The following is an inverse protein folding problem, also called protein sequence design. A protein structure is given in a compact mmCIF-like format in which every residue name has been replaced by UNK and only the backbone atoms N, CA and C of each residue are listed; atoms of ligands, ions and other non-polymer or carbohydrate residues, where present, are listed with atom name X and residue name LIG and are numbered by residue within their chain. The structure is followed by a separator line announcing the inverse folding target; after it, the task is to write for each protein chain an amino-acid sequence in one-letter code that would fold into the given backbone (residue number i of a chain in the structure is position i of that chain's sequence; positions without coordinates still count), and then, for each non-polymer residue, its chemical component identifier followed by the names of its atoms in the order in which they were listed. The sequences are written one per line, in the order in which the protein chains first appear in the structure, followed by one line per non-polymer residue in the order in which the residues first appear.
data_IF_895182165876
#
_entry.id   IF_895182165876
#
_cell.length_a   1.000
_cell.length_b   1.000
_cell.length_c   1.000
_cell.angle_alpha   90.00
_cell.angle_beta   90.00
_cell.angle_gamma   90.00
#
_symmetry.space_group_name_H-M   'P 1'
#
loop_
_entity.id
_entity.type
_entity.pdbx_description
1 polymer ?
#
# COMPACT_ATOMS: atom_id res chain seq x y z
N UNK A 1 40.29 -2.59 -12.59
CA UNK A 1 40.56 -1.19 -13.46
C UNK A 1 39.55 -1.45 -14.58
N UNK A 2 38.74 -0.64 -14.94
CA UNK A 2 38.16 0.17 -16.70
C UNK A 2 36.60 0.18 -16.36
N UNK A 3 36.40 1.85 -15.95
CA UNK A 3 35.55 2.81 -15.83
C UNK A 3 35.25 2.49 -17.42
N UNK A 4 34.00 2.13 -17.74
CA UNK A 4 32.95 2.69 -18.83
C UNK A 4 32.09 3.75 -18.16
N UNK A 5 32.65 4.89 -18.72
CA UNK A 5 31.81 6.28 -18.50
C UNK A 5 30.38 6.04 -19.74
N UNK A 6 29.34 5.87 -19.66
CA UNK A 6 28.32 5.81 -20.53
C UNK A 6 28.33 7.83 -20.61
N UNK A 7 28.46 7.88 -22.06
CA UNK A 7 28.14 9.42 -22.24
C UNK A 7 26.23 9.30 -22.99
N UNK A 8 25.88 9.99 -21.50
CA UNK A 8 24.61 10.44 -22.30
C UNK A 8 24.22 10.87 -23.29
N UNK A 9 23.26 10.55 -24.39
CA UNK A 9 22.99 11.61 -25.94
C UNK A 9 21.28 12.32 -25.33
N UNK A 10 21.94 13.62 -24.97
CA UNK A 10 20.45 14.81 -24.93
C UNK A 10 20.45 14.42 -26.44
N UNK A 11 19.55 14.60 -26.83
CA UNK A 11 18.50 14.62 -28.02
C UNK A 11 17.43 15.85 -27.71
N UNK A 12 18.70 16.64 -28.24
CA UNK A 12 18.12 18.33 -28.80
C UNK A 12 16.53 18.32 -29.48
N UNK A 13 15.95 18.65 -29.41
CA UNK A 13 14.85 18.97 -29.96
C UNK A 13 14.67 20.17 -30.43
N UNK A 14 14.83 20.67 -31.32
CA UNK A 14 14.64 22.15 -31.41
C UNK A 14 13.47 22.02 -32.15
N UNK A 15 12.59 22.81 -31.48
CA UNK A 15 11.24 23.36 -31.60
C UNK A 15 11.35 24.71 -32.30
N UNK A 16 10.91 24.55 -33.92
CA UNK A 16 10.72 26.28 -34.11
C UNK A 16 9.67 26.45 -33.73
N UNK A 17 9.61 28.06 -33.00
CA UNK A 17 8.74 28.94 -32.24
C UNK A 17 8.23 29.64 -33.92
N UNK A 18 7.04 29.25 -34.02
CA UNK A 18 5.80 29.60 -35.33
C UNK A 18 5.39 30.65 -34.46
N UNK A 19 6.07 32.34 -34.41
CA UNK A 19 5.23 33.19 -33.96
C UNK A 19 4.02 33.41 -34.71
N UNK A 20 2.76 33.72 -34.51
CA UNK A 20 1.88 34.13 -35.65
C UNK A 20 1.53 35.01 -34.95
N UNK A 21 1.78 36.05 -35.38
CA UNK A 21 1.24 37.86 -35.35
C UNK A 21 -0.24 37.87 -35.97
N UNK A 22 -0.97 37.68 -35.58
CA UNK A 22 -2.66 38.25 -35.83
C UNK A 22 -2.38 39.29 -35.52
N UNK A 23 -2.67 40.60 -36.74
CA UNK A 23 -3.04 41.83 -36.62
C UNK A 23 -4.49 41.78 -36.81
N UNK A 24 -5.22 42.14 -35.54
CA UNK A 24 -6.53 42.94 -35.53
C UNK A 24 -6.67 43.96 -34.73
N UNK A 25 -7.10 45.23 -35.78
CA UNK A 25 -7.20 46.44 -35.27
C UNK A 25 -8.58 46.36 -34.54
N UNK A 26 -8.65 45.89 -33.17
CA UNK A 26 -9.68 46.57 -31.91
C UNK A 26 -8.84 46.33 -30.86
N UNK A 27 -9.33 47.56 -29.83
CA UNK A 27 -9.09 47.58 -28.58
C UNK A 27 -9.31 46.56 -27.12
N UNK A 28 -8.78 45.18 -27.48
CA UNK A 28 -9.30 44.28 -27.05
C UNK A 28 -8.08 43.59 -26.23
N UNK A 29 -8.15 43.66 -25.06
CA UNK A 29 -7.16 43.00 -23.93
C UNK A 29 -6.36 41.50 -24.21
N UNK A 30 -5.70 41.38 -25.31
CA UNK A 30 -4.76 40.07 -25.47
C UNK A 30 -5.04 39.01 -24.19
N UNK A 31 -5.28 38.53 -24.88
CA UNK A 31 -5.65 37.34 -23.15
C UNK A 31 -4.17 37.10 -22.63
N UNK A 32 -3.80 36.92 -21.70
CA UNK A 32 -2.15 36.86 -21.11
C UNK A 32 -2.48 35.52 -20.12
N UNK A 33 -2.57 34.57 -20.97
CA UNK A 33 -1.76 33.51 -20.50
C UNK A 33 -0.93 32.25 -21.06
N UNK A 34 0.21 32.63 -20.44
CA UNK A 34 1.44 32.20 -20.76
C UNK A 34 1.95 31.40 -19.54
N UNK A 35 2.55 30.29 -19.94
CA UNK A 35 3.98 29.22 -19.50
C UNK A 35 4.92 29.87 -19.95
N UNK A 36 6.31 29.10 -19.37
CA UNK A 36 7.24 29.51 -20.00
C UNK A 36 7.22 27.82 -20.20
N UNK A 37 8.32 27.55 -21.86
CA UNK A 37 8.18 25.94 -22.50
C UNK A 37 9.32 25.24 -21.45
N UNK A 38 10.02 25.51 -20.13
CA UNK A 38 10.23 24.39 -19.20
C UNK A 38 8.87 24.18 -18.69
N UNK A 39 7.99 24.82 -18.05
CA UNK A 39 6.97 24.59 -16.80
C UNK A 39 6.14 23.64 -18.06
N UNK A 40 5.74 23.56 -19.50
CA UNK A 40 5.19 23.07 -19.94
C UNK A 40 5.89 21.20 -20.05
N UNK A 41 6.80 21.15 -19.32
CA UNK A 41 7.22 19.59 -19.80
C UNK A 41 8.41 19.33 -18.98
N UNK A 42 7.35 18.81 -17.71
CA UNK A 42 7.75 18.54 -16.47
C UNK A 42 8.54 17.07 -16.73
N UNK A 43 9.77 16.83 -16.15
CA UNK A 43 10.94 15.71 -15.97
C UNK A 43 10.52 15.42 -14.12
N UNK A 44 10.24 13.95 -13.56
CA UNK A 44 10.32 13.48 -12.64
C UNK A 44 11.23 12.55 -12.94
N UNK A 45 11.98 11.84 -11.71
CA UNK A 45 12.76 10.65 -11.75
C UNK A 45 11.76 9.69 -11.10
N UNK A 46 12.35 8.28 -10.66
CA UNK A 46 11.75 7.60 -10.64
C UNK A 46 10.76 7.94 -9.27
N UNK A 47 11.80 8.20 -8.30
CA UNK A 47 11.44 8.86 -6.96
C UNK A 47 10.14 9.91 -6.62
N UNK A 48 9.93 10.76 -8.23
CA UNK A 48 8.71 11.40 -8.02
C UNK A 48 9.18 12.59 -7.38
N UNK A 49 8.30 13.25 -6.50
CA UNK A 49 8.41 14.46 -6.06
C UNK A 49 7.28 15.78 -6.49
N UNK A 50 7.65 17.07 -6.08
CA UNK A 50 6.75 17.85 -6.31
C UNK A 50 7.47 18.91 -7.12
N UNK A 51 6.41 19.73 -8.06
CA UNK A 51 7.02 20.69 -8.65
C UNK A 51 6.05 21.69 -8.93
N UNK A 52 6.38 23.26 -9.16
CA UNK A 52 5.14 23.99 -9.09
C UNK A 52 5.53 24.98 -10.66
N UNK A 53 4.29 25.34 -11.30
CA UNK A 53 4.23 25.77 -12.42
C UNK A 53 3.81 27.24 -12.03
N UNK A 54 3.75 28.68 -12.38
CA UNK A 54 3.40 29.32 -12.00
C UNK A 54 3.27 30.32 -13.37
N UNK A 55 1.77 31.33 -13.64
CA UNK A 55 1.58 31.42 -14.54
C UNK A 55 0.68 32.91 -14.21
N UNK A 56 0.80 33.87 -15.01
CA UNK A 56 -0.18 35.23 -14.84
C UNK A 56 -1.45 35.12 -15.79
N UNK A 57 -2.69 35.22 -15.15
CA UNK A 57 -4.08 35.20 -16.24
C UNK A 57 -4.97 36.89 -16.00
N UNK A 58 -5.08 37.46 -17.17
CA UNK A 58 -5.48 38.19 -17.50
C UNK A 58 -7.21 38.71 -17.52
N UNK A 59 -7.86 36.83 -17.92
CA UNK A 59 -9.10 36.63 -18.36
C UNK A 59 -9.56 36.40 -16.25
N UNK A 60 -11.31 36.56 -16.74
CA UNK A 60 -11.70 36.13 -15.29
C UNK A 60 -11.76 35.04 -14.25
N UNK A 61 -11.13 33.84 -15.11
CA UNK A 61 -10.83 32.35 -14.38
C UNK A 61 -10.23 31.50 -15.40
N UNK A 62 -9.62 30.57 -14.85
CA UNK A 62 -9.60 29.26 -15.23
C UNK A 62 -9.16 28.18 -14.97
N UNK A 63 -9.41 26.82 -15.66
CA UNK A 63 -9.88 25.78 -15.53
C UNK A 63 -8.72 24.80 -15.51
N UNK A 64 -8.44 23.45 -15.08
CA UNK A 64 -7.49 22.48 -15.49
C UNK A 64 -8.61 21.18 -15.71
N UNK A 65 -7.98 20.33 -16.93
CA UNK A 65 -8.79 19.50 -16.94
C UNK A 65 -7.73 18.39 -17.16
N UNK A 66 -7.83 16.88 -17.07
CA UNK A 66 -6.80 16.28 -17.38
C UNK A 66 -6.99 15.83 -18.86
N UNK A 67 -5.83 15.79 -20.40
CA UNK A 67 -6.08 15.01 -21.38
C UNK A 67 -6.52 14.03 -21.33
N UNK A 68 -5.92 12.91 -20.61
CA UNK A 68 -6.20 11.59 -21.21
C UNK A 68 -7.46 11.30 -19.39
N UNK A 69 -7.55 9.79 -19.46
CA UNK A 69 -8.23 9.04 -18.15
C UNK A 69 -7.34 9.55 -16.91
N UNK A 70 -7.99 10.15 -15.89
CA UNK A 70 -7.37 9.81 -14.43
C UNK A 70 -6.36 8.85 -13.72
N UNK A 71 -5.06 9.44 -13.26
CA UNK A 71 -4.35 8.40 -13.51
C UNK A 71 -4.39 9.01 -11.59
N UNK A 72 -3.90 7.62 -11.22
CA UNK A 72 -3.73 7.80 -9.77
C UNK A 72 -2.49 8.24 -8.72
N UNK A 73 -1.32 8.56 -9.72
CA UNK A 73 0.14 8.43 -9.70
C UNK A 73 0.25 10.14 -9.87
N UNK A 74 -0.41 11.10 -10.38
CA UNK A 74 -0.09 12.68 -10.54
C UNK A 74 -2.01 12.81 -9.79
N UNK A 75 -1.18 13.95 -8.94
CA UNK A 75 -2.62 14.65 -8.09
C UNK A 75 -1.82 16.30 -8.61
N UNK A 76 -2.91 17.28 -8.55
CA UNK A 76 -2.33 19.07 -9.24
C UNK A 76 -3.45 19.73 -8.08
N UNK A 77 -2.81 21.14 -7.47
CA UNK A 77 -3.65 21.52 -6.75
C UNK A 77 -2.96 23.38 -7.10
N UNK A 78 -3.94 24.31 -7.24
CA UNK A 78 -5.10 23.88 -7.16
C UNK A 78 -5.62 23.56 -9.00
N UNK A 79 -6.94 23.33 -9.18
CA UNK A 79 -7.53 22.49 -10.53
C UNK A 79 -8.37 24.07 -11.21
N UNK A 80 -8.93 25.15 -10.28
CA UNK A 80 -9.49 26.26 -11.07
C UNK A 80 -8.38 27.39 -10.33
N UNK A 81 -8.97 28.67 -10.90
CA UNK A 81 -8.46 29.75 -10.20
C UNK A 81 -9.10 31.15 -10.81
N UNK A 82 -8.60 32.04 -10.49
CA UNK A 82 -8.86 33.29 -10.70
C UNK A 82 -7.68 34.27 -11.69
N UNK A 83 -8.14 35.72 -12.11
CA UNK A 83 -7.66 36.49 -12.32
C UNK A 83 -6.46 36.84 -11.70
N UNK A 84 -4.93 37.23 -12.00
CA UNK A 84 -3.80 37.44 -11.34
C UNK A 84 -2.81 36.44 -11.34
N UNK A 85 -1.69 36.44 -10.51
CA UNK A 85 -0.23 35.14 -10.32
C UNK A 85 -0.90 34.11 -9.59
N UNK A 86 -0.98 32.91 -10.53
CA UNK A 86 -1.01 32.05 -9.98
C UNK A 86 -0.41 31.09 -10.18
N UNK A 87 -0.59 29.91 -9.13
CA UNK A 87 1.10 28.42 -8.85
C UNK A 87 -0.08 27.52 -8.10
N UNK A 88 0.37 26.37 -9.75
CA UNK A 88 -0.21 25.41 -9.57
C UNK A 88 0.92 23.96 -9.00
N UNK A 89 0.59 23.56 -8.30
CA UNK A 89 1.41 22.75 -7.57
C UNK A 89 1.52 20.90 -7.81
N UNK A 90 1.97 20.47 -8.42
CA UNK A 90 1.92 19.52 -8.88
C UNK A 90 2.52 18.05 -8.10
N UNK A 91 1.93 17.25 -7.58
CA UNK A 91 2.85 16.26 -6.86
C UNK A 91 2.69 14.55 -7.55
N UNK A 92 4.19 13.92 -7.59
CA UNK A 92 4.23 12.95 -8.56
C UNK A 92 4.93 11.50 -7.76
N UNK A 93 3.70 10.55 -7.44
CA UNK A 93 4.41 9.38 -6.35
C UNK A 93 5.29 8.50 -7.07
N UNK A 94 5.84 7.72 -6.37
CA UNK A 94 6.79 6.97 -6.92
C UNK A 94 6.59 6.45 -7.86
N UNK A 95 8.05 5.73 -8.59
CA UNK A 95 7.61 4.69 -9.89
C UNK A 95 8.26 3.51 -9.87
N UNK A 96 7.56 2.50 -9.39
CA UNK A 96 8.20 1.26 -9.31
C UNK A 96 7.58 0.19 -10.57
N UNK A 97 8.30 0.64 -12.16
CA UNK A 97 7.71 -0.12 -12.91
C UNK A 97 8.41 1.05 -14.23
N UNK A 98 8.01 0.85 -15.58
CA UNK A 98 8.61 1.54 -17.03
C UNK A 98 7.77 3.30 -16.49
N UNK A 99 8.37 4.07 -17.81
CA UNK A 99 8.63 5.48 -17.54
C UNK A 99 7.41 5.63 -17.77
N UNK A 100 6.53 7.03 -17.47
CA UNK A 100 5.49 6.78 -17.58
C UNK A 100 5.01 8.73 -17.97
N UNK A 101 3.86 9.18 -18.58
CA UNK A 101 3.68 10.42 -18.55
C UNK A 101 2.18 10.65 -18.56
N UNK A 102 1.78 11.81 -18.32
CA UNK A 102 0.81 12.15 -18.39
C UNK A 102 0.83 13.98 -19.11
N UNK A 103 -0.61 13.89 -18.68
CA UNK A 103 -1.23 15.14 -19.87
C UNK A 103 -2.17 16.14 -18.78
N UNK A 104 -2.13 17.40 -18.45
CA UNK A 104 -2.74 18.32 -18.39
C UNK A 104 -3.51 19.37 -18.98
N UNK A 105 -4.62 19.25 -19.52
CA UNK A 105 -5.03 21.14 -20.01
C UNK A 105 -5.61 21.99 -19.27
N UNK A 106 -4.76 23.09 -19.33
CA UNK A 106 -5.47 24.32 -18.27
C UNK A 106 -5.75 25.35 -19.74
N UNK A 107 -7.04 25.59 -19.35
CA UNK A 107 -7.97 26.48 -20.18
C UNK A 107 -8.80 27.78 -19.61
N UNK A 108 -8.56 28.90 -20.09
CA UNK A 108 -9.05 30.21 -19.92
C UNK A 108 -9.94 30.83 -20.52
N UNK A 109 -11.08 31.12 -20.70
CA UNK A 109 -12.11 31.50 -21.13
C UNK A 109 -12.10 33.13 -21.24
N UNK A 110 -11.78 34.11 -22.20
CA UNK A 110 -12.20 35.08 -22.25
C UNK A 110 -13.53 35.60 -22.82
N UNK A 111 -14.40 34.85 -23.79
CA UNK A 111 -15.52 34.98 -23.93
C UNK A 111 -15.97 33.88 -25.03
N UNK A 112 -16.88 33.53 -25.64
CA UNK A 112 -18.14 32.08 -25.77
C UNK A 112 -17.28 31.96 -26.85
N UNK A 113 -15.95 32.87 -27.66
CA UNK A 113 -15.67 32.19 -28.96
C UNK A 113 -14.31 31.72 -28.96
N UNK A 114 -12.84 32.49 -27.30
CA UNK A 114 -12.11 32.72 -27.56
C UNK A 114 -11.18 31.88 -26.20
N UNK A 115 -10.73 30.56 -26.19
CA UNK A 115 -10.01 30.09 -25.31
C UNK A 115 -8.80 30.26 -25.72
N UNK A 116 -7.57 29.92 -24.63
CA UNK A 116 -6.31 29.84 -24.61
C UNK A 116 -6.52 28.58 -23.94
N UNK A 117 -5.45 27.91 -24.55
CA UNK A 117 -4.86 26.35 -23.85
C UNK A 117 -3.62 26.37 -23.58
N UNK A 118 -2.87 25.82 -22.87
CA UNK A 118 -1.82 25.38 -22.41
C UNK A 118 -1.64 23.78 -21.75
N UNK A 119 -1.02 23.09 -22.68
CA UNK A 119 -0.55 21.74 -22.30
C UNK A 119 0.48 21.77 -21.36
N UNK A 120 -0.03 21.17 -20.19
CA UNK A 120 1.52 20.58 -19.45
C UNK A 120 1.59 18.92 -19.60
N UNK A 121 2.44 18.97 -19.86
CA UNK A 121 2.98 17.47 -19.96
C UNK A 121 4.36 16.82 -18.79
N UNK A 122 3.47 16.27 -17.96
CA UNK A 122 4.42 15.28 -17.35
C UNK A 122 4.87 13.97 -17.47
N UNK A 123 6.21 13.98 -17.40
CA UNK A 123 7.38 12.95 -17.81
C UNK A 123 7.76 12.06 -16.11
N UNK A 124 7.86 10.90 -16.43
CA UNK A 124 8.30 10.22 -14.87
C UNK A 124 9.05 9.10 -15.75
N UNK A 125 10.53 8.66 -15.03
CA UNK A 125 11.26 7.86 -15.47
C UNK A 125 10.68 6.58 -14.42
N UNK A 126 10.95 5.43 -15.72
CA UNK A 126 11.32 4.15 -14.52
C UNK A 126 12.27 3.96 -13.78
N UNK A 127 11.61 2.77 -12.34
CA UNK A 127 12.89 1.96 -12.28
C UNK A 127 14.17 1.06 -12.75
N UNK A 128 14.93 1.54 -12.44
CA UNK A 128 16.20 0.81 -12.82
C UNK A 128 16.64 -0.60 -11.98
N UNK A 129 15.74 -0.76 -11.06
CA UNK A 129 15.84 -1.41 -10.24
C UNK A 129 14.82 -2.75 -10.06
N UNK A 130 15.88 -4.42 -10.41
CA UNK A 130 15.10 -5.35 -10.54
C UNK A 130 15.16 -6.03 -9.65
N UNK A 131 15.58 -6.11 -8.58
CA UNK A 131 16.28 -6.66 -7.13
C UNK A 131 14.33 -7.67 -6.96
N UNK A 132 13.87 -7.35 -7.01
CA UNK A 132 12.54 -7.40 -6.58
C UNK A 132 11.98 -7.21 -4.82
N UNK A 133 12.81 -6.83 -4.38
CA UNK A 133 12.78 -6.18 -3.09
C UNK A 133 12.66 -4.40 -2.92
N UNK A 134 11.85 -4.23 -2.16
CA UNK A 134 11.69 -2.62 -2.03
C UNK A 134 11.02 -2.14 -0.75
N UNK A 135 11.35 -1.30 -0.49
CA UNK A 135 10.89 0.01 0.63
C UNK A 135 10.31 0.86 0.53
N UNK A 136 9.20 0.91 0.80
CA UNK A 136 8.27 1.99 -0.20
C UNK A 136 7.41 2.48 1.54
N UNK A 137 7.67 4.47 1.59
CA UNK A 137 6.87 4.63 2.45
C UNK A 137 5.82 5.73 1.91
N UNK A 138 4.45 5.25 2.11
CA UNK A 138 3.95 6.00 1.52
C UNK A 138 2.62 6.40 2.39
N UNK A 139 1.82 7.42 1.63
CA UNK A 139 0.15 7.71 1.87
C UNK A 139 -0.63 6.85 1.75
N UNK A 140 -1.82 6.77 2.17
CA UNK A 140 -3.03 6.05 2.33
C UNK A 140 -3.76 5.99 1.14
N UNK A 141 -3.85 4.66 0.61
CA UNK A 141 -4.19 4.85 -1.01
C UNK A 141 -3.27 4.74 -2.05
N UNK A 142 -2.26 5.15 -2.01
CA UNK A 142 -1.32 5.63 -2.73
C UNK A 142 -0.33 4.22 -3.49
N UNK A 143 -0.51 3.08 -2.92
CA UNK A 143 0.08 1.94 -3.29
C UNK A 143 0.15 1.35 -4.52
N UNK A 144 -1.27 1.62 -5.11
CA UNK A 144 -1.48 1.08 -7.18
C UNK A 144 -1.22 2.11 -7.64
N UNK A 145 -0.37 3.11 -7.17
CA UNK A 145 -0.15 4.34 -8.41
C UNK A 145 1.08 4.58 -8.25
N UNK A 146 2.34 3.77 -6.89
CA UNK A 146 3.42 3.75 -6.92
C UNK A 146 4.18 2.22 -7.89
N UNK A 147 2.94 1.37 -7.46
CA UNK A 147 3.71 -0.07 -8.14
C UNK A 147 2.74 -0.52 -9.25
N UNK A 148 2.87 -0.14 -10.54
CA UNK A 148 2.92 -0.19 -11.92
C UNK A 148 2.49 -1.51 -11.89
N UNK A 149 1.15 -2.50 -12.27
CA UNK A 149 1.16 -3.38 -13.21
C UNK A 149 1.75 -4.69 -13.18
N UNK A 150 2.51 -4.27 -14.29
CA UNK A 150 3.61 -4.48 -15.30
C UNK A 150 4.99 -5.71 -14.56
N UNK A 151 4.82 -4.69 -13.29
CA UNK A 151 6.26 -5.13 -12.31
C UNK A 151 5.36 -5.62 -10.78
N UNK A 152 4.32 -5.97 -10.62
CA UNK A 152 3.41 -6.78 -9.46
C UNK A 152 3.93 -8.21 -9.38
N UNK A 153 4.61 -9.03 -10.77
CA UNK A 153 4.99 -10.10 -10.51
C UNK A 153 6.68 -10.64 -10.24
N UNK A 154 6.88 -9.30 -10.54
CA UNK A 154 8.24 -9.32 -9.60
C UNK A 154 9.06 -9.07 -8.56
N UNK A 155 7.94 -8.17 -7.85
CA UNK A 155 8.12 -8.03 -6.83
C UNK A 155 8.27 -9.21 -5.58
N UNK A 156 8.90 -9.92 -4.94
CA UNK A 156 9.41 -10.88 -3.91
C UNK A 156 8.78 -10.42 -2.61
N UNK A 157 10.09 -9.06 -2.19
CA UNK A 157 9.94 -8.52 -0.84
C UNK A 157 9.47 -6.98 -1.01
N UNK A 158 8.54 -6.79 0.12
CA UNK A 158 8.11 -6.14 0.18
C UNK A 158 7.93 -5.49 1.87
N UNK A 159 8.35 -4.00 1.64
CA UNK A 159 8.21 -2.89 3.44
C UNK A 159 7.72 -2.13 3.13
N UNK A 160 6.46 -2.05 3.92
CA UNK A 160 5.76 -0.82 3.67
C UNK A 160 6.13 0.02 4.95
N UNK A 161 5.97 1.11 4.65
CA UNK A 161 5.86 2.41 6.08
C UNK A 161 4.65 3.20 5.78
N UNK A 162 4.22 4.36 6.78
CA UNK A 162 2.98 5.18 6.82
C UNK A 162 1.89 4.02 6.61
N UNK A 163 0.99 4.90 6.17
CA UNK A 163 -0.52 4.93 6.60
C UNK A 163 -1.16 3.59 4.78
N UNK A 164 -2.07 2.62 5.39
CA UNK A 164 -2.37 2.03 4.33
C UNK A 164 -4.04 1.61 4.35
N UNK A 165 -4.55 2.22 3.40
CA UNK A 165 -6.09 1.33 3.18
C UNK A 165 -6.56 0.52 2.35
N UNK A 166 -8.11 0.11 2.40
CA UNK A 166 -8.84 -0.60 1.17
C UNK A 166 -7.38 -0.88 -0.01
N UNK A 167 -7.79 0.24 -0.32
CA UNK A 167 -7.39 0.16 -1.73
C UNK A 167 -5.71 -0.27 -1.85
N UNK A 168 -4.72 -0.11 -0.69
CA UNK A 168 -3.40 -0.49 -0.86
C UNK A 168 -3.44 -2.30 -0.45
N UNK A 169 -4.45 -2.59 0.16
CA UNK A 169 -4.55 -3.99 0.64
C UNK A 169 -4.80 -4.53 -0.16
N UNK A 170 -6.11 -4.08 -1.14
CA UNK A 170 -6.45 -4.91 -2.56
C UNK A 170 -5.40 -5.37 -3.54
N UNK A 171 -4.27 -4.46 -3.36
CA UNK A 171 -3.53 -4.40 -4.23
C UNK A 171 -2.33 -5.50 -3.60
N UNK A 172 -1.83 -5.57 -2.39
CA UNK A 172 -1.48 -6.88 -1.60
C UNK A 172 -1.89 -7.90 -1.91
N UNK A 173 -3.57 -8.28 -1.80
CA UNK A 173 -4.19 -9.17 -1.58
C UNK A 173 -3.64 -9.78 -3.22
N UNK A 174 -3.99 -9.02 -4.18
CA UNK A 174 -3.17 -9.84 -5.65
C UNK A 174 -1.73 -10.05 -5.44
N UNK A 175 -0.93 -9.20 -5.41
CA UNK A 175 0.10 -9.73 -4.98
C UNK A 175 0.60 -11.08 -4.11
N UNK A 176 0.16 -11.42 -3.15
CA UNK A 176 0.12 -12.30 -2.27
C UNK A 176 -0.32 -13.80 -2.60
N UNK A 177 -1.36 -13.83 -3.85
CA UNK A 177 -1.73 -14.75 -4.32
C UNK A 177 -1.17 -15.29 -5.71
N UNK A 178 -1.66 -16.31 -6.29
CA UNK A 178 -1.45 -16.88 -7.63
C UNK A 178 -2.68 -17.14 -7.73
N UNK A 179 -3.03 -17.14 -9.29
CA UNK A 179 -4.74 -17.41 -9.78
C UNK A 179 -5.00 -16.99 -11.01
N UNK A 180 -5.46 -17.83 -11.67
CA UNK A 180 -5.67 -17.42 -13.22
C UNK A 180 -5.66 -15.80 -13.72
N UNK A 181 -6.15 -15.48 -12.31
CA UNK A 181 -6.30 -13.91 -12.97
C UNK A 181 -5.25 -12.76 -11.90
N UNK A 182 -4.18 -13.53 -10.95
CA UNK A 182 -3.49 -12.84 -10.10
C UNK A 182 -2.04 -13.27 -10.48
N UNK A 183 -0.99 -12.79 -10.94
CA UNK A 183 0.31 -13.50 -10.45
C UNK A 183 1.32 -12.84 -9.93
N UNK A 184 0.74 -13.06 -8.72
CA UNK A 184 1.32 -12.53 -7.69
C UNK A 184 2.81 -13.28 -7.49
N UNK A 185 3.75 -12.27 -6.80
CA UNK A 185 5.23 -13.42 -6.71
C UNK A 185 5.20 -12.44 -5.19
N UNK A 186 4.74 -11.77 -4.15
CA UNK A 186 5.22 -11.43 -2.84
C UNK A 186 5.28 -12.79 -2.07
N UNK A 187 6.27 -13.15 -1.37
CA UNK A 187 6.37 -13.86 -0.90
C UNK A 187 6.72 -13.50 0.63
N UNK A 188 7.51 -12.45 0.83
CA UNK A 188 7.61 -11.40 2.14
C UNK A 188 7.45 -10.22 2.43
N UNK A 189 6.53 -10.28 3.19
CA UNK A 189 5.72 -8.27 3.74
C UNK A 189 5.74 -8.15 5.13
N UNK A 190 7.00 -6.58 5.18
CA UNK A 190 6.77 -6.54 5.90
C UNK A 190 6.25 -4.93 6.46
N UNK A 191 5.44 -4.99 7.29
CA UNK A 191 4.40 -4.21 8.28
C UNK A 191 4.98 -3.61 9.18
N UNK A 192 6.17 -3.88 10.11
CA UNK A 192 5.90 -2.87 11.10
C UNK A 192 5.90 -1.87 11.76
N UNK A 193 6.07 -0.84 10.42
CA UNK A 193 6.42 0.66 10.58
C UNK A 193 5.12 1.21 9.53
N UNK A 194 4.07 0.24 9.53
CA UNK A 194 2.52 0.56 8.69
C UNK A 194 1.57 0.79 9.67
N UNK A 195 0.65 1.81 9.23
CA UNK A 195 -0.59 1.54 10.43
C UNK A 195 -2.00 0.85 9.29
N UNK A 196 -2.77 0.42 9.95
CA UNK A 196 -3.75 0.15 8.99
C UNK A 196 -4.83 1.56 9.24
N UNK A 197 -5.16 2.24 8.51
CA UNK A 197 -6.15 3.00 8.55
C UNK A 197 -7.64 2.87 7.62
N UNK A 198 -8.70 3.39 7.95
CA UNK A 198 -10.48 3.23 7.39
C UNK A 198 -10.05 3.84 6.28
N UNK A 199 -10.84 3.41 5.06
CA UNK A 199 -11.06 4.07 3.50
C UNK A 199 -10.86 3.37 2.51
N UNK A 200 -10.09 4.01 1.84
CA UNK A 200 -10.03 3.58 -0.04
C UNK A 200 -10.52 2.29 -0.71
N UNK A 201 -11.83 2.01 0.43
CA UNK A 201 -12.85 1.31 -0.48
C UNK A 201 -13.07 -0.11 0.03
N UNK A 202 -13.46 -1.21 -0.44
CA UNK A 202 -13.76 -2.58 -0.61
C UNK A 202 -12.28 -3.43 -0.95
N UNK A 203 -11.65 -4.21 0.15
CA UNK A 203 -10.58 -4.79 -0.25
C UNK A 203 -10.46 -6.44 -0.44
N UNK A 204 -11.96 -6.77 -0.64
CA UNK A 204 -12.35 -7.80 -1.15
C UNK A 204 -13.00 -8.30 -2.46
N UNK A 205 -12.88 -8.03 -3.26
CA UNK A 205 -13.19 -8.03 -4.72
C UNK A 205 -14.48 -9.23 -4.87
N UNK A 206 -13.73 -11.14 -4.12
CA UNK A 206 -14.50 -12.02 -4.23
C UNK A 206 -15.76 -12.15 -3.27
N UNK A 207 -15.89 -10.95 -2.21
CA UNK A 207 -16.80 -11.06 -1.11
C UNK A 207 -18.52 -10.42 -1.86
N UNK A 208 -19.04 -11.39 -1.42
CA UNK A 208 -20.53 -11.11 -1.12
C UNK A 208 -20.51 -9.96 -0.22
N UNK A 209 -20.08 -9.38 0.66
CA UNK A 209 -19.97 -8.79 1.55
C UNK A 209 -18.64 -7.30 1.48
N UNK A 210 -19.00 -6.19 1.23
CA UNK A 210 -17.94 -5.18 1.67
C UNK A 210 -17.22 -5.67 2.65
N UNK A 211 -16.07 -5.47 2.83
CA UNK A 211 -14.83 -5.38 3.56
C UNK A 211 -14.03 -4.35 3.21
N UNK A 212 -14.05 -3.57 4.30
CA UNK A 212 -13.41 -2.22 4.25
C UNK A 212 -12.67 -2.40 5.77
N UNK A 213 -11.74 -1.72 5.46
CA UNK A 213 -10.49 -1.41 6.54
C UNK A 213 -11.05 -0.49 7.62
N UNK A 214 -10.21 -0.91 9.28
CA UNK A 214 -10.47 -0.16 10.21
C UNK A 214 -9.43 0.12 10.94
N UNK A 215 -8.97 1.41 11.82
CA UNK A 215 -8.16 1.77 12.08
C UNK A 215 -7.51 1.11 13.21
N UNK A 216 -5.98 0.37 13.34
CA UNK A 216 -5.12 -0.62 14.24
C UNK A 216 -6.33 -1.93 13.97
N UNK A 217 -6.34 -2.54 12.77
CA UNK A 217 -7.21 -3.77 12.56
C UNK A 217 -6.66 -4.87 11.23
N UNK A 218 -6.23 -5.78 11.73
CA UNK A 218 -6.16 -6.36 10.60
C UNK A 218 -7.69 -6.93 10.41
N UNK A 219 -8.32 -6.52 9.30
CA UNK A 219 -9.77 -6.61 9.16
C UNK A 219 -9.97 -8.14 8.43
N UNK A 220 -11.57 -9.09 8.75
CA UNK A 220 -11.95 -10.49 8.44
C UNK A 220 -11.32 -10.35 7.07
N UNK A 221 -10.68 -11.61 6.93
CA UNK A 221 -10.46 -12.12 5.56
C UNK A 221 -8.94 -11.35 4.76
N UNK A 222 -8.36 -10.35 5.77
CA UNK A 222 -7.75 -9.74 4.88
C UNK A 222 -6.54 -10.35 4.40
N UNK A 223 -6.08 -11.23 5.06
CA UNK A 223 -4.94 -11.47 4.44
C UNK A 223 -4.78 -13.07 4.17
N UNK A 224 -6.16 -13.58 4.15
CA UNK A 224 -6.63 -14.79 3.97
C UNK A 224 -6.16 -15.46 2.27
N UNK A 225 -5.68 -16.49 2.07
CA UNK A 225 -5.21 -17.24 0.96
C UNK A 225 -6.55 -17.87 0.07
N UNK A 226 -6.23 -17.48 -1.70
CA UNK A 226 -6.59 -17.93 -1.77
C UNK A 226 -6.27 -19.23 -2.48
N UNK A 227 -6.57 -19.70 -3.69
CA UNK A 227 -6.20 -21.27 -4.41
C UNK A 227 -4.84 -22.09 -4.53
N UNK A 228 -3.80 -20.63 -4.29
CA UNK A 228 -2.38 -20.85 -4.33
C UNK A 228 -1.64 -19.47 -3.65
N UNK A 229 -1.76 -19.84 -2.35
CA UNK A 229 -0.87 -19.38 -1.40
C UNK A 229 0.63 -19.05 -1.71
N UNK A 230 1.50 -17.92 -1.44
CA UNK A 230 2.91 -17.62 -1.78
C UNK A 230 3.23 -17.14 -0.55
N UNK A 231 2.91 -16.45 0.30
CA UNK A 231 2.92 -16.04 1.09
C UNK A 231 3.83 -16.86 2.65
N UNK A 232 5.05 -16.79 2.62
CA UNK A 232 6.29 -17.17 3.42
C UNK A 232 6.05 -16.62 4.93
N UNK A 233 6.26 -15.34 4.92
CA UNK A 233 6.62 -14.24 5.93
C UNK A 233 6.02 -13.10 5.66
N UNK A 234 5.71 -12.83 7.13
CA UNK A 234 4.75 -11.82 7.51
C UNK A 234 4.86 -10.96 8.73
N UNK A 235 5.51 -9.48 8.53
CA UNK A 235 5.54 -8.62 10.18
C UNK A 235 4.19 -7.75 9.88
N UNK A 236 3.47 -8.08 11.22
CA UNK A 236 2.29 -7.32 11.52
C UNK A 236 2.98 -5.73 11.91
N UNK A 237 1.92 -5.24 12.27
CA UNK A 237 1.86 -3.66 12.25
C UNK A 237 1.86 -3.41 13.41
N UNK A 238 3.13 -3.02 14.11
CA UNK A 238 2.91 -2.76 15.73
C UNK A 238 1.85 -1.84 16.24
N UNK A 239 1.26 -0.96 15.27
CA UNK A 239 -0.20 -0.75 15.77
C UNK A 239 -1.54 -1.16 16.31
N UNK A 240 -1.53 -2.75 15.69
CA UNK A 240 -2.50 -3.40 15.67
C UNK A 240 -2.79 -4.05 17.07
N UNK A 241 -4.58 -3.49 17.25
CA UNK A 241 -5.14 -3.81 18.18
C UNK A 241 -5.74 -5.08 18.28
N UNK A 242 -6.41 -5.70 16.82
CA UNK A 242 -7.43 -6.82 16.59
C UNK A 242 -6.97 -7.80 15.47
N UNK A 243 -6.87 -8.68 15.17
CA UNK A 243 -6.59 -9.58 14.36
C UNK A 243 -8.10 -10.14 13.96
N UNK A 244 -8.49 -10.30 12.83
CA UNK A 244 -9.69 -10.56 12.44
C UNK A 244 -10.31 -11.74 12.23
N UNK A 245 -11.41 -12.06 12.02
CA UNK A 245 -12.20 -13.12 11.68
C UNK A 245 -11.41 -14.05 10.41
N UNK A 246 -10.70 -14.69 10.09
CA UNK A 246 -9.80 -15.54 9.11
C UNK A 246 -8.96 -14.70 8.74
N UNK A 247 -8.39 -14.18 9.19
CA UNK A 247 -7.46 -12.66 8.64
C UNK A 247 -6.59 -13.89 8.15
N UNK A 248 -5.67 -14.47 8.38
CA UNK A 248 -4.96 -15.65 7.85
C UNK A 248 -5.13 -16.82 7.47
N UNK A 249 -6.29 -16.78 7.14
CA UNK A 249 -6.94 -18.47 7.00
C UNK A 249 -5.79 -19.11 5.56
N UNK A 250 -6.01 -20.31 5.73
CA UNK A 250 -5.27 -21.28 4.74
C UNK A 250 -3.81 -20.33 4.04
N UNK A 251 -3.50 -19.90 4.87
CA UNK A 251 -2.12 -19.42 4.85
C UNK A 251 -0.53 -20.26 4.70
N UNK A 252 -1.09 -21.42 4.06
CA UNK A 252 0.06 -22.74 4.15
C UNK A 252 1.28 -22.85 4.49
N UNK A 253 1.71 -21.57 4.03
CA UNK A 253 3.36 -21.25 3.67
C UNK A 253 4.15 -20.73 4.98
N UNK A 254 3.06 -20.02 5.66
CA UNK A 254 3.42 -18.87 6.82
C UNK A 254 3.96 -20.20 7.46
N UNK A 255 5.05 -20.01 8.44
CA UNK A 255 6.19 -20.73 9.08
C UNK A 255 6.31 -20.50 10.18
N UNK A 256 6.21 -19.04 10.85
CA UNK A 256 6.19 -18.33 12.05
C UNK A 256 5.57 -17.16 12.05
N UNK A 257 4.78 -16.49 12.79
CA UNK A 257 3.96 -15.60 13.45
C UNK A 257 4.54 -14.69 14.85
N UNK A 258 4.64 -13.78 14.56
CA UNK A 258 4.82 -12.98 16.10
C UNK A 258 3.31 -11.88 16.03
N UNK A 259 2.76 -12.30 17.14
CA UNK A 259 1.57 -10.85 17.58
C UNK A 259 2.03 -10.25 18.27
N UNK A 260 1.77 -8.63 17.53
CA UNK A 260 2.72 -7.46 18.78
C UNK A 260 1.75 -7.36 20.04
N UNK A 261 2.61 -6.97 20.60
CA UNK A 261 2.07 -6.52 22.15
C UNK A 261 0.68 -5.85 22.18
N UNK A 262 0.91 -4.70 21.27
CA UNK A 262 -1.07 -4.19 21.27
C UNK A 262 -2.09 -4.85 20.79
N UNK A 263 -2.00 -6.10 20.56
CA UNK A 263 -2.91 -6.72 19.95
C UNK A 263 -3.57 -7.68 21.40
N UNK A 264 -4.76 -7.16 21.44
CA UNK A 264 -5.99 -7.55 22.53
C UNK A 264 -6.77 -8.49 22.13
N UNK A 265 -7.04 -8.96 20.65
CA UNK A 265 -8.10 -9.68 20.14
C UNK A 265 -7.51 -10.49 18.82
N UNK A 266 -7.46 -11.77 19.18
CA UNK A 266 -7.37 -13.05 17.88
C UNK A 266 -8.59 -13.49 17.56
N UNK A 267 -9.65 -12.67 16.70
CA UNK A 267 -11.00 -13.05 16.12
C UNK A 267 -10.88 -14.75 16.06
N UNK A 268 -11.79 -15.69 15.76
CA UNK A 268 -11.99 -17.10 15.25
C UNK A 268 -11.78 -16.98 13.51
N UNK A 269 -10.97 -18.34 13.48
CA UNK A 269 -10.41 -18.76 12.25
C UNK A 269 -9.08 -17.64 11.88
N UNK A 270 -8.77 -17.26 12.74
CA UNK A 270 -6.98 -16.19 12.32
C UNK A 270 -6.56 -16.91 11.57
N UNK A 271 -6.20 -17.82 12.08
CA UNK A 271 -4.78 -18.68 11.22
C UNK A 271 -5.39 -19.95 11.34
N UNK A 272 -6.29 -20.15 10.89
CA UNK A 272 -7.06 -21.34 10.65
C UNK A 272 -6.52 -21.89 9.39
N UNK A 273 -5.95 -23.39 9.06
CA UNK A 273 -5.36 -23.96 7.84
C UNK A 273 -3.93 -23.37 7.99
N UNK A 274 -3.19 -22.75 8.65
CA UNK A 274 -1.80 -22.53 8.36
C UNK A 274 -0.88 -23.98 8.57
N UNK A 275 -1.17 -25.00 7.48
CA UNK A 275 -0.38 -26.06 7.75
C UNK A 275 1.26 -26.04 8.06
N UNK A 276 1.88 -25.02 7.82
CA UNK A 276 3.07 -25.32 7.72
C UNK A 276 3.37 -24.12 9.41
N UNK A 277 2.52 -23.44 10.03
CA UNK A 277 2.79 -22.75 10.63
C UNK A 277 3.36 -23.37 11.92
N UNK A 278 5.01 -23.30 12.43
CA UNK A 278 5.45 -24.10 13.31
C UNK A 278 5.89 -23.52 14.94
N UNK A 279 5.92 -22.00 14.76
CA UNK A 279 6.43 -21.55 15.43
C UNK A 279 5.03 -20.26 16.25
N UNK A 280 4.62 -20.08 17.12
CA UNK A 280 3.64 -18.57 17.44
C UNK A 280 4.08 -18.02 18.58
N UNK A 281 4.44 -16.99 18.57
CA UNK A 281 4.79 -15.69 19.83
C UNK A 281 3.36 -14.96 20.08
N UNK A 282 3.05 -14.89 20.38
CA UNK A 282 1.40 -13.80 21.33
C UNK A 282 2.33 -13.09 22.55
N UNK A 283 2.08 -11.39 21.72
CA UNK A 283 1.84 -10.69 22.79
C UNK A 283 1.35 -10.03 23.96
N UNK A 284 2.29 -9.32 24.77
CA UNK A 284 1.73 -9.12 26.07
C UNK A 284 0.12 -8.79 26.46
N UNK A 285 -0.69 -8.39 25.65
CA UNK A 285 -1.88 -7.24 25.83
C UNK A 285 -2.84 -8.38 25.40
N UNK A 286 -2.78 -9.61 24.60
CA UNK A 286 -3.69 -10.36 24.60
C UNK A 286 -4.31 -10.84 25.07
N UNK A 287 -5.67 -10.88 25.39
CA UNK A 287 -6.67 -11.08 26.27
C UNK A 287 -7.65 -12.31 25.69
N UNK A 288 -8.57 -12.35 24.77
CA UNK A 288 -9.21 -13.47 24.06
C UNK A 288 -8.41 -13.99 22.51
N UNK A 289 -8.38 -15.38 22.42
CA UNK A 289 -8.26 -15.68 20.97
C UNK A 289 -9.52 -16.81 21.03
N UNK A 290 -9.90 -16.55 20.04
CA UNK A 290 -11.50 -17.04 19.34
C UNK A 290 -11.36 -18.50 19.17
N UNK A 291 -12.43 -19.05 18.70
CA UNK A 291 -12.55 -20.48 18.42
C UNK A 291 -12.06 -20.69 17.01
N UNK A 292 -11.35 -22.06 16.81
CA UNK A 292 -10.62 -22.45 15.76
C UNK A 292 -9.10 -21.18 15.18
N UNK A 293 -9.06 -20.26 16.13
CA UNK A 293 -7.80 -19.32 15.49
C UNK A 293 -6.69 -19.96 14.88
N UNK A 294 -6.01 -21.36 15.89
CA UNK A 294 -4.90 -21.93 15.32
C UNK A 294 -5.15 -23.07 14.92
N UNK A 295 -6.84 -23.06 14.65
CA UNK A 295 -6.90 -24.87 14.36
C UNK A 295 -6.04 -25.43 12.59
N UNK A 296 -5.37 -26.37 12.49
CA UNK A 296 -4.91 -27.06 11.51
C UNK A 296 -3.00 -26.90 11.38
N UNK A 297 -2.58 -25.99 12.26
CA UNK A 297 -1.78 -25.58 12.22
C UNK A 297 -0.81 -26.75 13.04
N UNK A 298 0.64 -26.90 12.66
CA UNK A 298 1.44 -27.95 13.03
C UNK A 298 2.88 -27.23 14.24
N UNK A 299 1.64 -26.28 14.91
CA UNK A 299 2.68 -25.90 15.87
C UNK A 299 3.06 -26.95 17.32
N UNK A 300 4.82 -26.34 17.11
CA UNK A 300 6.06 -27.03 17.72
C UNK A 300 6.10 -26.32 19.01
N UNK A 301 6.42 -24.82 19.28
CA UNK A 301 6.43 -23.91 20.28
C UNK A 301 5.61 -22.86 19.97
N UNK A 302 5.07 -22.55 21.55
CA UNK A 302 4.08 -21.31 21.46
C UNK A 302 4.55 -20.31 22.95
N UNK A 303 5.52 -19.28 22.25
CA UNK A 303 5.52 -18.32 23.36
C UNK A 303 4.73 -17.66 23.62
N UNK A 304 4.52 -16.72 25.07
CA UNK A 304 3.08 -16.05 25.31
C UNK A 304 3.33 -15.54 26.32
N UNK A 305 3.92 -13.89 26.10
CA UNK A 305 4.25 -13.29 26.83
C UNK A 305 3.12 -12.25 28.19
N UNK A 306 2.11 -12.95 28.10
CA UNK A 306 1.03 -12.29 29.04
C UNK A 306 1.15 -13.63 30.38
N UNK A 307 1.33 -13.14 31.78
CA UNK A 307 1.32 -13.73 32.83
C UNK A 307 -0.34 -14.31 33.31
N UNK A 308 -1.59 -13.89 32.49
CA UNK A 308 -2.43 -14.19 32.84
C UNK A 308 -2.81 -14.74 31.53
N UNK A 309 -3.36 -16.08 31.86
CA UNK A 309 -3.44 -16.93 30.32
C UNK A 309 -5.25 -15.90 29.89
N UNK A 310 -4.51 -15.87 28.18
CA UNK A 310 -6.23 -15.40 27.67
C UNK A 310 -7.04 -16.41 27.45
N UNK A 311 -8.15 -15.49 27.62
CA UNK A 311 -9.65 -16.71 27.02
C UNK A 311 -9.48 -17.16 25.23
N UNK A 312 -9.64 -19.02 25.98
CA UNK A 312 -9.57 -19.47 24.68
C UNK A 312 -10.66 -20.26 24.82
N UNK A 313 -11.24 -20.97 23.42
CA UNK A 313 -12.49 -21.72 23.21
C UNK A 313 -11.61 -23.33 23.46
N UNK A 314 -12.69 -24.21 23.35
CA UNK A 314 -12.15 -25.57 23.66
C UNK A 314 -11.54 -26.40 22.31
N UNK A 315 -11.60 -25.51 21.16
CA UNK A 315 -11.98 -25.89 19.69
C UNK A 315 -10.86 -24.36 19.23
N UNK A 316 -9.87 -23.51 19.91
CA UNK A 316 -9.14 -22.43 19.51
C UNK A 316 -7.86 -23.02 18.59
N UNK A 317 -7.73 -24.26 19.46
CA UNK A 317 -6.04 -25.35 19.10
C UNK A 317 -6.56 -26.79 18.69
N UNK A 318 -6.35 -27.07 17.88
CA UNK A 318 -6.41 -28.79 17.30
C UNK A 318 -5.57 -29.52 18.53
N UNK A 319 -5.83 -30.57 18.67
CA UNK A 319 -5.37 -31.56 19.56
C UNK A 319 -4.03 -32.17 19.29
N UNK A 320 -2.77 -31.76 18.29
CA UNK A 320 -2.04 -32.20 17.85
C UNK A 320 -1.48 -30.64 17.97
N UNK A 321 -2.14 -29.67 18.44
CA UNK A 321 -0.94 -28.30 19.00
C UNK A 321 -0.58 -28.73 20.41
N UNK A 322 -1.76 -29.12 21.22
CA UNK A 322 -1.40 -29.28 22.76
C UNK A 322 -0.18 -30.63 23.17
N UNK A 323 0.42 -31.05 22.47
CA UNK A 323 1.95 -31.64 21.99
C UNK A 323 3.06 -30.41 21.82
N UNK A 324 2.79 -29.29 21.57
CA UNK A 324 3.75 -27.83 21.64
C UNK A 324 3.95 -28.06 23.14
N UNK A 325 5.50 -27.31 22.96
CA UNK A 325 6.06 -26.67 24.16
C UNK A 325 5.50 -25.03 24.33
N UNK A 326 4.35 -24.84 25.34
CA UNK A 326 4.26 -23.48 25.57
C UNK A 326 5.29 -23.09 26.19
N UNK A 327 5.86 -21.67 26.49
CA UNK A 327 6.36 -20.67 27.02
C UNK A 327 5.94 -19.80 27.25
N UNK A 328 6.04 -19.66 29.23
CA UNK A 328 5.33 -18.48 29.89
C UNK A 328 6.23 -17.96 30.63
N UNK A 329 5.68 -16.53 30.91
CA UNK A 329 6.09 -15.62 31.68
C UNK A 329 6.84 -16.25 33.32
N UNK A 330 7.94 -16.08 33.59
CA UNK A 330 8.45 -16.39 34.95
C UNK A 330 7.25 -16.37 36.33
N UNK A 331 6.77 -17.65 36.22
CA UNK A 331 5.93 -17.77 37.85
C UNK A 331 4.46 -18.09 37.34
N UNK A 332 4.53 -17.89 36.21
CA UNK A 332 2.96 -18.11 35.12
C UNK A 332 2.49 -19.79 34.95
N UNK A 333 3.41 -20.90 35.40
CA UNK A 333 3.28 -21.95 35.37
C UNK A 333 1.87 -22.60 35.68
N UNK A 334 1.69 -22.42 36.83
CA UNK A 334 0.86 -22.45 38.13
C UNK A 334 -0.68 -22.28 37.44
N UNK A 335 -0.64 -21.00 36.92
CA UNK A 335 -1.71 -20.59 36.61
C UNK A 335 -2.20 -21.23 35.39
N UNK A 336 -1.33 -21.42 34.22
CA UNK A 336 -1.81 -21.70 32.88
C UNK A 336 -2.02 -23.46 33.39
N UNK A 337 -1.59 -24.07 34.20
CA UNK A 337 -1.85 -25.50 34.21
C UNK A 337 -2.99 -25.54 35.05
N UNK A 338 -3.69 -24.57 35.63
CA UNK A 338 -5.13 -23.90 36.08
C UNK A 338 -6.18 -23.85 35.64
N UNK A 339 -5.88 -23.34 34.59
CA UNK A 339 -6.66 -22.24 33.48
C UNK A 339 -7.43 -23.32 32.51
N UNK A 340 -8.90 -23.76 32.37
CA UNK A 340 -9.73 -24.51 31.48
C UNK A 340 -9.25 -24.01 29.78
N UNK A 341 -8.98 -25.19 28.87
CA UNK A 341 -8.27 -25.37 27.75
C UNK A 341 -6.95 -25.19 27.84
N UNK A 342 -5.98 -24.38 28.17
CA UNK A 342 -4.59 -23.86 28.66
C UNK A 342 -3.83 -25.23 29.52
N UNK A 343 -4.54 -25.90 30.09
CA UNK A 343 -4.30 -26.88 30.92
C UNK A 343 -4.21 -28.43 30.57
N UNK A 344 -4.56 -28.29 28.94
CA UNK A 344 -4.30 -29.20 28.05
C UNK A 344 -2.81 -29.23 27.57
N UNK A 345 -2.17 -28.74 27.36
CA UNK A 345 -0.81 -29.02 27.16
C UNK A 345 0.03 -29.59 28.18
N UNK A 346 0.78 -30.26 27.52
CA UNK A 346 1.10 -31.48 27.98
C UNK A 346 2.91 -30.84 28.63
N UNK A 347 3.24 -29.86 27.70
CA UNK A 347 4.67 -29.61 28.09
C UNK A 347 4.49 -27.83 28.68
N UNK A 348 4.93 -27.28 29.54
CA UNK A 348 4.36 -25.52 30.15
C UNK A 348 6.20 -25.33 30.65
N UNK A 349 7.03 -24.73 30.64
CA UNK A 349 7.76 -24.30 30.52
C UNK A 349 7.97 -22.83 30.80
N UNK A 350 8.53 -22.03 31.59
CA UNK A 350 9.08 -20.68 32.11
C UNK A 350 10.17 -20.53 31.23
N UNK A 351 9.96 -19.04 30.69
CA UNK A 351 11.14 -18.25 29.98
C UNK A 351 11.29 -16.73 30.09
#
# INVERSE_FOLDING_TARGET
MRTLRFIGMAIIAVIMSVNFTACSDDDGDEVIFVLSEEDKTMQFTDEGGEKNISFKLNSEEWHSYPTDKAVNWVSYTPQEGNRGDNTVTFKVLRNIGPSRNYSVTFSSQYNRYDATWIHVVINQQGTDDTSGVYTIELEAGTLPGIISEEYRSSITELTLKGDLNGADILLLRRMLNRSPFYDGALAVLNLADANIVEGGGDYDEAANVTELTSNDEIGDGMFSAGSRDILESIILPNSVKVIGTSAFRDRGNLTTIIIPDNVTTIKAYAFDSCTKLTSLEIGSKVEEIGGHAFWGTHLKEIHIKTPIPPTIDFNTFDSFAYNATLYVPIGSIDTYKSTENWSKFKNIVEE
#
